data_IF_757911669648
#
_entry.id   IF_757911669648
#
_cell.length_a   1.000
_cell.length_b   1.000
_cell.length_c   1.000
_cell.angle_alpha   90.00
_cell.angle_beta   90.00
_cell.angle_gamma   90.00
#
_symmetry.space_group_name_H-M   'P 1'
#
loop_
_entity.id
_entity.type
_entity.pdbx_description
1 polymer ?
#
# COMPACT_ATOMS: atom_id res chain seq x y z
N UNK A 1 -30.22 11.52 -25.54
CA UNK A 1 -30.86 12.65 -24.62
C UNK A 1 -30.77 11.80 -23.28
N UNK A 2 -30.13 12.81 -22.44
CA UNK A 2 -30.08 12.53 -21.10
C UNK A 2 -31.53 12.65 -20.43
N UNK A 3 -31.74 11.85 -19.22
CA UNK A 3 -32.78 12.03 -18.79
C UNK A 3 -32.68 12.21 -16.96
N UNK A 4 -33.13 13.72 -16.52
CA UNK A 4 -32.95 13.66 -15.27
C UNK A 4 -34.04 14.11 -14.21
N UNK A 5 -34.42 13.54 -13.21
CA UNK A 5 -35.51 14.59 -12.20
C UNK A 5 -34.97 15.61 -11.68
N UNK A 6 -35.78 16.68 -11.55
CA UNK A 6 -35.34 18.48 -10.95
C UNK A 6 -36.37 17.96 -9.76
N UNK A 7 -35.67 18.58 -8.88
CA UNK A 7 -36.22 19.19 -7.33
C UNK A 7 -36.10 21.10 -6.83
N UNK A 8 -37.10 21.14 -6.60
CA UNK A 8 -36.74 22.57 -6.03
C UNK A 8 -35.50 22.62 -4.99
N UNK A 9 -34.70 23.26 -4.43
CA UNK A 9 -33.86 23.23 -3.42
C UNK A 9 -34.25 23.16 -2.37
N UNK A 10 -33.82 22.14 -1.70
CA UNK A 10 -34.59 21.94 -0.31
C UNK A 10 -35.84 21.05 0.31
N UNK A 11 -36.50 20.41 -1.07
CA UNK A 11 -37.30 19.74 -1.28
C UNK A 11 -36.79 18.45 -2.32
N UNK A 12 -37.42 17.44 -1.01
CA UNK A 12 -37.14 16.11 -1.33
C UNK A 12 -38.82 15.31 -2.27
N UNK A 13 -39.98 16.83 -2.29
CA UNK A 13 -40.92 16.30 -2.75
C UNK A 13 -41.17 16.92 -4.07
N UNK A 14 -41.96 16.08 -4.82
CA UNK A 14 -42.66 17.08 -6.23
C UNK A 14 -41.03 16.85 -7.38
N UNK A 15 -40.45 16.13 -7.55
CA UNK A 15 -39.49 15.92 -8.38
C UNK A 15 -40.06 15.74 -9.71
N UNK A 16 -39.95 16.56 -10.58
CA UNK A 16 -40.47 16.69 -12.48
C UNK A 16 -39.04 15.95 -13.01
N UNK A 17 -39.32 14.80 -13.96
CA UNK A 17 -38.73 14.08 -14.67
C UNK A 17 -38.49 15.47 -16.03
N UNK A 18 -37.46 15.65 -16.24
CA UNK A 18 -37.29 16.13 -17.75
C UNK A 18 -35.92 15.58 -18.34
N UNK A 19 -35.99 15.75 -19.83
CA UNK A 19 -34.75 15.60 -20.47
C UNK A 19 -33.93 16.91 -20.94
N UNK A 20 -33.24 16.15 -20.41
CA UNK A 20 -31.17 17.64 -21.12
C UNK A 20 -31.14 17.44 -22.10
N UNK A 21 -31.00 18.59 -22.77
CA UNK A 21 -30.49 18.50 -24.01
C UNK A 21 -29.92 20.16 -24.59
N UNK A 22 -28.88 20.15 -25.22
CA UNK A 22 -28.71 21.58 -25.78
C UNK A 22 -27.48 22.29 -24.37
N UNK A 23 -27.77 23.23 -23.86
CA UNK A 23 -26.72 24.25 -22.95
C UNK A 23 -27.31 24.34 -21.24
N UNK A 24 -26.56 24.21 -20.57
CA UNK A 24 -27.43 24.93 -19.23
C UNK A 24 -28.22 25.33 -19.37
N UNK A 25 -27.70 26.73 -19.71
CA UNK A 25 -29.50 27.63 -20.49
C UNK A 25 -30.29 27.18 -20.68
N UNK A 26 -30.55 25.99 -21.74
CA UNK A 26 -32.04 25.19 -21.83
C UNK A 26 -32.16 24.62 -20.47
N UNK A 27 -31.36 23.80 -19.97
CA UNK A 27 -31.72 23.30 -19.11
C UNK A 27 -32.39 24.14 -17.81
N UNK A 28 -31.72 25.01 -17.45
CA UNK A 28 -32.74 26.32 -16.77
C UNK A 28 -33.76 26.60 -17.00
N UNK A 29 -33.86 27.27 -18.34
CA UNK A 29 -35.16 27.75 -18.99
C UNK A 29 -35.94 26.54 -19.04
N UNK A 30 -36.13 25.41 -18.94
CA UNK A 30 -36.95 23.69 -18.72
C UNK A 30 -37.04 23.98 -17.16
N UNK A 31 -36.39 24.03 -16.67
CA UNK A 31 -36.42 24.10 -15.01
C UNK A 31 -37.19 25.11 -14.84
N UNK A 32 -37.18 26.06 -14.77
CA UNK A 32 -38.08 27.24 -14.83
C UNK A 32 -39.26 27.11 -15.25
N UNK A 33 -39.97 26.52 -15.83
CA UNK A 33 -40.96 26.11 -16.40
C UNK A 33 -41.83 25.24 -16.04
N UNK A 34 -41.18 24.14 -15.29
CA UNK A 34 -41.47 22.60 -14.98
C UNK A 34 -41.64 22.81 -13.31
N UNK A 35 -41.01 23.27 -12.65
CA UNK A 35 -40.86 24.03 -11.15
C UNK A 35 -41.23 25.02 -10.97
N UNK A 36 -41.85 26.05 -11.65
CA UNK A 36 -42.36 27.33 -11.36
C UNK A 36 -41.31 28.27 -10.79
N UNK A 37 -40.03 28.06 -10.75
CA UNK A 37 -39.17 28.91 -10.06
C UNK A 37 -38.77 29.93 -11.10
N UNK A 38 -37.28 30.94 -10.61
CA UNK A 38 -36.77 31.58 -11.29
C UNK A 38 -35.46 30.80 -11.48
N UNK A 39 -34.98 29.77 -11.96
CA UNK A 39 -33.93 29.12 -12.02
C UNK A 39 -32.61 29.59 -12.81
N UNK A 40 -31.89 29.47 -11.42
CA UNK A 40 -30.58 30.07 -11.38
C UNK A 40 -29.44 29.80 -12.09
N UNK A 41 -29.29 28.62 -11.19
CA UNK A 41 -28.45 27.46 -10.76
C UNK A 41 -28.60 25.88 -10.33
N UNK A 42 -27.57 24.65 -11.00
CA UNK A 42 -27.99 23.82 -10.63
C UNK A 42 -27.23 22.86 -9.36
N UNK A 43 -27.71 21.97 -8.62
CA UNK A 43 -26.74 21.23 -7.58
C UNK A 43 -27.12 19.69 -7.76
N UNK A 44 -25.60 18.80 -7.72
CA UNK A 44 -25.94 17.33 -7.67
C UNK A 44 -26.61 17.14 -6.08
N UNK A 45 -27.07 16.09 -5.53
CA UNK A 45 -27.62 15.61 -4.40
C UNK A 45 -26.06 15.41 -2.99
N UNK A 46 -25.34 16.03 -3.68
CA UNK A 46 -24.11 16.35 -2.57
C UNK A 46 -23.69 17.71 -2.78
N UNK A 47 -24.93 18.81 -3.10
CA UNK A 47 -24.39 20.48 -2.99
C UNK A 47 -22.98 20.81 -3.83
N UNK A 48 -22.98 19.86 -4.66
CA UNK A 48 -22.29 20.46 -5.47
C UNK A 48 -22.44 20.91 -6.81
N UNK A 49 -22.17 22.56 -7.14
CA UNK A 49 -22.93 23.41 -8.07
C UNK A 49 -22.48 22.52 -9.78
N UNK A 50 -23.36 22.73 -10.45
CA UNK A 50 -23.50 22.01 -11.73
C UNK A 50 -22.99 23.18 -13.06
N UNK A 51 -21.89 23.68 -13.27
CA UNK A 51 -21.58 24.72 -14.66
C UNK A 51 -21.73 23.93 -15.71
N UNK A 52 -21.26 23.04 -15.96
CA UNK A 52 -21.04 22.18 -17.35
C UNK A 52 -22.07 21.19 -17.51
N UNK A 53 -23.20 21.42 -18.50
CA UNK A 53 -24.13 19.89 -18.81
C UNK A 53 -23.30 18.88 -19.25
N UNK A 54 -22.19 18.54 -19.64
CA UNK A 54 -21.63 17.48 -19.74
C UNK A 54 -21.26 16.82 -18.63
N UNK A 55 -21.45 16.66 -17.30
CA UNK A 55 -20.96 16.61 -15.58
C UNK A 55 -22.25 15.52 -15.72
N UNK A 56 -23.85 16.21 -16.61
CA UNK A 56 -24.84 15.49 -15.90
C UNK A 56 -25.24 13.96 -16.28
N UNK A 57 -25.02 12.88 -15.54
CA UNK A 57 -25.54 11.88 -16.70
C UNK A 57 -26.58 11.28 -16.54
N UNK A 58 -27.78 10.28 -16.96
CA UNK A 58 -28.93 9.48 -17.15
C UNK A 58 -29.18 9.29 -15.68
N UNK A 59 -30.63 9.44 -15.53
CA UNK A 59 -30.91 9.34 -14.38
C UNK A 59 -30.70 9.66 -12.75
N UNK A 60 -29.62 10.98 -13.31
CA UNK A 60 -29.15 12.17 -12.48
C UNK A 60 -30.42 12.87 -11.21
N UNK A 61 -30.14 12.98 -9.89
CA UNK A 61 -30.94 13.70 -9.17
C UNK A 61 -30.41 15.27 -9.01
N UNK A 62 -31.16 16.21 -9.49
CA UNK A 62 -30.92 17.88 -9.73
C UNK A 62 -31.25 18.30 -8.79
N UNK A 63 -30.65 19.22 -8.01
CA UNK A 63 -31.65 20.35 -7.31
C UNK A 63 -31.25 21.98 -7.96
N UNK A 64 -32.79 22.37 -8.05
CA UNK A 64 -32.54 23.86 -8.69
C UNK A 64 -33.00 24.59 -7.74
N UNK A 65 -31.75 26.21 -7.79
CA UNK A 65 -32.37 26.94 -6.96
C UNK A 65 -32.55 28.80 -7.67
N UNK A 66 -33.30 29.81 -6.66
CA UNK A 66 -33.53 30.86 -7.43
C UNK A 66 -32.46 31.70 -7.18
N UNK A 67 -31.49 31.42 -6.99
CA UNK A 67 -30.33 32.04 -6.23
C UNK A 67 -29.49 31.59 -4.43
N UNK A 68 -30.56 30.95 -3.64
CA UNK A 68 -30.49 30.89 -3.04
C UNK A 68 -29.20 29.37 -2.30
N UNK A 69 -28.68 28.94 -1.34
CA UNK A 69 -27.16 28.44 -1.30
C UNK A 69 -28.14 26.96 -0.82
N UNK A 70 -27.30 25.66 -1.58
CA UNK A 70 -27.95 24.48 -1.81
C UNK A 70 -28.43 24.21 -0.22
N UNK A 71 -29.46 23.27 -0.11
CA UNK A 71 -30.23 23.11 1.13
C UNK A 71 -30.40 21.54 0.60
N UNK A 72 -29.89 20.78 1.95
CA UNK A 72 -30.39 19.33 2.06
C UNK A 72 -31.17 18.75 2.03
N UNK A 73 -32.37 18.31 1.56
CA UNK A 73 -33.52 18.03 1.41
C UNK A 73 -33.68 16.64 2.80
N UNK A 74 -32.74 16.56 3.13
CA UNK A 74 -32.53 15.30 4.47
C UNK A 74 -32.59 15.70 5.41
N UNK A 75 -32.38 17.30 5.50
CA UNK A 75 -32.91 18.51 6.84
C UNK A 75 -33.77 18.30 7.10
N UNK A 76 -35.16 18.30 6.22
CA UNK A 76 -36.05 18.34 6.51
C UNK A 76 -37.81 17.22 6.59
N UNK A 77 -37.22 16.80 8.47
CA UNK A 77 -38.35 16.23 8.60
C UNK A 77 -37.89 15.58 9.84
N UNK A 78 -37.28 15.60 10.46
CA UNK A 78 -37.05 15.29 12.29
C UNK A 78 -37.22 15.66 13.14
N UNK A 79 -38.43 16.20 13.55
CA UNK A 79 -39.17 16.58 14.69
C UNK A 79 -38.68 15.82 15.82
N UNK A 80 -37.61 16.13 16.91
CA UNK A 80 -37.62 16.63 18.34
C UNK A 80 -37.25 14.75 18.68
N UNK A 81 -36.12 15.09 18.78
CA UNK A 81 -35.25 14.06 19.31
C UNK A 81 -34.19 14.95 20.28
N UNK A 82 -34.07 15.31 21.64
CA UNK A 82 -33.25 16.20 21.97
C UNK A 82 -32.01 16.47 21.39
N UNK A 83 -31.56 17.65 21.13
CA UNK A 83 -30.49 17.79 20.26
C UNK A 83 -29.92 19.29 20.82
N UNK A 84 -29.74 19.60 22.26
CA UNK A 84 -29.60 20.73 22.30
C UNK A 84 -27.92 20.70 22.26
N UNK A 85 -27.85 21.61 21.20
CA UNK A 85 -26.33 21.76 20.36
C UNK A 85 -25.99 22.39 19.61
N UNK A 86 -26.93 23.82 19.73
CA UNK A 86 -26.45 24.50 18.45
C UNK A 86 -24.92 25.54 19.06
N UNK A 87 -23.96 25.13 18.40
CA UNK A 87 -22.79 25.78 18.93
C UNK A 87 -21.70 25.99 17.73
N UNK A 88 -22.11 27.16 16.70
CA UNK A 88 -20.80 27.03 16.47
C UNK A 88 -20.16 28.61 17.09
N UNK A 89 -19.99 28.26 18.23
CA UNK A 89 -19.01 29.14 18.76
C UNK A 89 -18.05 28.91 18.35
N UNK A 90 -17.26 29.98 17.62
CA UNK A 90 -15.86 29.73 16.96
C UNK A 90 -14.95 29.72 18.31
N UNK A 91 -13.72 29.31 18.26
CA UNK A 91 -12.78 29.77 18.88
C UNK A 91 -11.34 29.77 18.47
N UNK A 92 -10.86 30.78 18.73
CA UNK A 92 -9.28 31.06 18.56
C UNK A 92 -8.27 30.58 19.79
N UNK A 93 -7.22 29.81 19.37
CA UNK A 93 -6.53 29.03 20.72
C UNK A 93 -5.27 29.19 20.06
N UNK A 94 -4.24 30.25 20.85
CA UNK A 94 -2.84 30.64 20.60
C UNK A 94 -1.98 29.53 21.49
N UNK A 95 -1.23 28.64 21.14
CA UNK A 95 -0.55 27.49 21.57
C UNK A 95 0.51 27.45 21.52
N UNK A 96 1.41 28.03 22.24
CA UNK A 96 2.99 28.17 21.72
C UNK A 96 3.56 29.63 21.09
N UNK A 97 2.57 30.09 21.09
CA UNK A 97 2.84 31.02 19.45
C UNK A 97 2.00 30.82 18.11
N UNK A 98 1.28 29.92 18.18
CA UNK A 98 0.87 29.32 17.03
C UNK A 98 -0.91 29.15 17.59
N UNK A 99 -1.36 30.20 15.76
CA UNK A 99 -3.12 29.86 16.38
C UNK A 99 -3.34 29.02 15.48
N UNK A 100 -4.52 28.30 16.32
CA UNK A 100 -5.37 27.22 15.83
C UNK A 100 -6.80 28.03 16.13
N UNK A 101 -7.66 27.27 14.54
CA UNK A 101 -9.40 27.75 15.05
C UNK A 101 -9.85 26.36 15.39
N UNK A 102 -10.81 26.49 16.34
CA UNK A 102 -11.75 25.44 16.31
C UNK A 102 -13.08 25.89 17.13
N UNK A 103 -14.01 25.04 17.12
CA UNK A 103 -15.13 25.19 17.59
C UNK A 103 -14.96 24.76 18.97
N UNK A 104 -15.94 25.04 20.26
CA UNK A 104 -16.43 24.39 21.33
C UNK A 104 -16.82 23.67 21.30
N UNK A 105 -17.73 22.66 20.61
CA UNK A 105 -18.12 21.60 20.56
C UNK A 105 -17.10 20.23 20.18
N UNK A 106 -15.78 20.86 19.27
CA UNK A 106 -14.42 20.12 18.98
C UNK A 106 -14.15 19.71 20.11
N UNK A 107 -13.42 20.68 21.25
CA UNK A 107 -13.23 20.65 22.24
C UNK A 107 -13.80 19.68 23.25
N UNK A 108 -15.00 19.94 23.50
CA UNK A 108 -15.71 19.76 24.15
C UNK A 108 -16.51 18.32 24.48
N UNK A 109 -17.19 17.46 23.34
CA UNK A 109 -17.75 16.66 22.68
C UNK A 109 -17.20 15.06 22.50
N UNK A 110 -15.76 15.44 21.89
CA UNK A 110 -15.62 13.90 22.07
C UNK A 110 -14.88 13.70 23.36
N UNK A 111 -13.97 14.30 23.92
CA UNK A 111 -13.66 13.84 24.89
C UNK A 111 -13.54 14.36 26.29
N UNK A 112 -15.07 14.11 27.03
CA UNK A 112 -16.05 15.11 27.95
C UNK A 112 -15.46 15.00 29.09
N UNK A 113 -14.15 14.27 29.48
CA UNK A 113 -13.16 14.11 30.65
C UNK A 113 -12.07 14.74 30.49
N UNK A 114 -11.73 15.34 29.18
CA UNK A 114 -10.71 15.98 28.98
C UNK A 114 -10.16 17.28 29.94
N UNK A 115 -9.08 17.47 30.25
CA UNK A 115 -8.56 19.19 30.59
C UNK A 115 -9.61 20.32 29.60
N UNK A 116 -8.97 19.94 28.24
CA UNK A 116 -9.43 21.09 26.99
C UNK A 116 -11.05 20.87 27.02
N UNK A 117 -11.53 19.75 27.44
CA UNK A 117 -13.32 19.86 27.46
C UNK A 117 -13.86 20.71 29.08
N UNK A 118 -13.17 20.76 30.42
CA UNK A 118 -13.58 20.94 31.18
C UNK A 118 -12.98 22.52 31.12
N UNK A 119 -11.66 23.30 30.52
CA UNK A 119 -11.78 24.64 30.19
C UNK A 119 -12.85 24.80 29.36
N UNK A 120 -13.23 24.13 28.34
CA UNK A 120 -13.93 25.13 27.49
C UNK A 120 -16.04 24.32 27.74
N UNK A 121 -16.33 23.90 28.53
CA UNK A 121 -17.49 23.51 28.95
C UNK A 121 -18.32 25.16 29.05
N UNK A 122 -18.27 25.56 30.37
CA UNK A 122 -18.66 26.40 30.69
C UNK A 122 -17.95 27.64 30.15
N UNK A 123 -18.91 28.81 29.56
CA UNK A 123 -18.71 30.37 29.41
C UNK A 123 -17.73 30.65 29.88
N UNK A 124 -17.57 30.58 31.57
CA UNK A 124 -17.35 31.55 32.28
C UNK A 124 -16.54 30.72 33.74
N UNK A 125 -16.86 29.34 33.74
CA UNK A 125 -15.62 28.36 35.07
C UNK A 125 -14.33 28.66 34.83
N UNK A 126 -13.36 28.92 33.94
CA UNK A 126 -11.84 29.24 34.16
C UNK A 126 -11.80 30.12 33.42
N UNK A 127 -10.92 31.07 34.28
CA UNK A 127 -10.49 32.68 33.62
C UNK A 127 -9.49 32.26 32.93
N UNK A 128 -9.86 31.99 31.48
CA UNK A 128 -8.60 31.36 30.61
C UNK A 128 -8.08 32.84 30.04
N UNK A 129 -6.68 32.77 30.59
CA UNK A 129 -6.17 34.47 29.75
C UNK A 129 -5.97 33.99 28.11
N UNK A 130 -6.68 35.33 28.00
CA UNK A 130 -6.80 35.80 26.17
C UNK A 130 -5.70 36.23 26.26
N UNK A 131 -5.36 36.72 24.40
CA UNK A 131 -4.19 37.64 24.26
C UNK A 131 -5.07 38.78 23.71
N UNK A 132 -4.55 40.56 23.26
CA UNK A 132 -5.19 41.52 22.95
C UNK A 132 -6.01 41.01 21.53
N UNK A 133 -6.00 39.42 21.26
CA UNK A 133 -7.21 39.49 20.01
C UNK A 133 -8.23 38.62 20.07
N UNK A 134 -8.16 37.92 21.64
CA UNK A 134 -9.24 37.21 22.03
C UNK A 134 -8.80 35.96 22.03
N UNK A 135 -7.75 35.17 21.66
CA UNK A 135 -7.24 34.17 21.31
C UNK A 135 -7.09 33.36 22.79
N UNK A 136 -7.56 32.26 22.97
CA UNK A 136 -7.04 31.99 25.14
C UNK A 136 -5.82 30.98 24.67
N UNK A 137 -5.18 31.14 25.27
CA UNK A 137 -3.71 31.44 26.09
C UNK A 137 -3.33 29.50 26.24
N UNK A 138 -2.89 28.43 25.26
CA UNK A 138 -2.34 27.72 25.71
C UNK A 138 -0.92 27.26 25.80
N UNK A 139 -0.21 27.66 27.04
CA UNK A 139 1.32 27.18 27.59
C UNK A 139 2.28 25.58 26.99
N UNK A 140 1.86 25.64 25.55
CA UNK A 140 2.10 24.21 25.18
C UNK A 140 2.97 24.69 23.55
N UNK A 141 3.78 23.34 23.35
CA UNK A 141 4.11 23.40 22.19
C UNK A 141 3.38 22.70 21.23
N UNK A 142 2.97 23.64 19.92
CA UNK A 142 1.91 24.10 18.78
C UNK A 142 2.68 22.31 18.02
N UNK A 143 3.74 21.65 18.21
CA UNK A 143 3.40 20.95 17.33
C UNK A 143 2.76 19.41 17.71
N UNK A 144 2.77 19.04 19.15
CA UNK A 144 2.29 18.06 20.02
C UNK A 144 0.92 18.37 19.63
N UNK A 145 0.62 19.92 20.14
CA UNK A 145 -1.70 20.10 19.83
C UNK A 145 -2.08 19.89 18.55
N UNK A 146 -1.30 20.27 17.48
CA UNK A 146 -1.76 19.98 16.18
C UNK A 146 -2.63 18.32 16.08
N UNK A 147 -1.59 17.36 15.80
CA UNK A 147 -2.21 16.18 16.04
C UNK A 147 -3.14 15.50 17.48
N UNK A 148 -3.53 16.32 18.66
CA UNK A 148 -4.47 16.28 19.24
C UNK A 148 -6.00 17.03 18.88
N UNK A 149 -5.74 18.31 18.58
CA UNK A 149 -6.85 18.78 18.11
C UNK A 149 -7.44 18.19 16.36
N UNK A 150 -6.27 17.52 15.78
CA UNK A 150 -7.13 16.81 14.67
C UNK A 150 -7.54 15.76 14.73
N UNK A 151 -7.51 14.99 16.06
CA UNK A 151 -7.77 13.69 16.82
C UNK A 151 -9.30 14.24 17.32
N UNK A 152 -9.10 15.15 17.86
CA UNK A 152 -10.26 16.35 18.89
C UNK A 152 -12.00 16.22 17.46
N UNK A 153 -11.20 16.26 16.20
CA UNK A 153 -11.84 16.60 14.53
C UNK A 153 -12.73 15.50 14.02
N UNK A 154 -11.96 14.63 14.04
CA UNK A 154 -11.87 13.37 13.09
C UNK A 154 -11.62 11.94 13.75
N UNK A 155 -11.44 12.10 14.85
CA UNK A 155 -11.10 10.80 15.65
C UNK A 155 -10.23 10.04 15.30
N UNK A 156 -9.14 10.00 14.60
CA UNK A 156 -7.60 9.73 14.28
C UNK A 156 -6.88 10.37 15.07
N UNK A 157 -5.59 9.79 15.69
CA UNK A 157 -4.68 10.52 16.03
C UNK A 157 -3.34 10.16 14.86
N UNK A 158 -3.27 11.32 14.17
CA UNK A 158 -1.81 11.35 12.83
C UNK A 158 -1.18 12.18 13.64
N UNK A 159 0.19 11.34 13.85
CA UNK A 159 1.33 12.15 14.08
C UNK A 159 2.17 12.02 13.13
N UNK A 160 3.07 13.17 12.87
CA UNK A 160 3.98 13.21 12.07
C UNK A 160 5.27 12.17 12.70
N UNK A 161 6.20 11.93 11.87
CA UNK A 161 7.28 11.29 11.99
C UNK A 161 8.02 12.20 12.45
N UNK A 162 8.73 11.80 13.71
CA UNK A 162 9.84 12.45 15.04
C UNK A 162 9.21 13.07 16.23
N UNK A 163 7.54 12.60 16.15
CA UNK A 163 7.23 13.51 17.57
C UNK A 163 7.54 12.07 18.82
N UNK A 164 7.53 12.17 19.71
CA UNK A 164 7.93 11.40 20.50
C UNK A 164 6.14 11.43 21.68
N UNK A 165 5.61 10.52 21.37
CA UNK A 165 4.56 10.63 22.57
C UNK A 165 5.07 9.46 23.59
N UNK A 166 5.93 9.39 23.73
CA UNK A 166 6.14 8.71 25.76
C UNK A 166 6.24 10.69 26.07
N UNK A 167 6.94 11.30 25.78
CA UNK A 167 7.32 12.49 26.51
C UNK A 167 6.11 12.88 26.99
N UNK A 168 5.68 12.96 28.48
CA UNK A 168 5.42 13.92 29.59
C UNK A 168 3.56 14.10 29.63
N UNK A 169 3.11 13.43 28.80
CA UNK A 169 1.43 13.83 28.77
C UNK A 169 1.34 13.92 30.69
N UNK A 170 0.52 15.59 30.79
CA UNK A 170 0.00 15.95 31.72
C UNK A 170 -1.44 16.71 31.67
N UNK A 171 -1.69 16.19 30.61
CA UNK A 171 -2.96 16.83 29.92
C UNK A 171 -3.88 15.22 30.12
N UNK A 172 -4.49 15.00 31.00
CA UNK A 172 -5.09 13.96 30.84
C UNK A 172 -6.25 13.67 30.05
N UNK A 173 -6.10 12.70 28.84
CA UNK A 173 -6.71 11.76 28.26
C UNK A 173 -5.95 10.77 28.66
N UNK A 174 -7.03 9.38 28.75
CA UNK A 174 -6.34 7.88 29.07
C UNK A 174 -6.50 7.35 27.15
N UNK A 175 -5.25 8.20 26.46
CA UNK A 175 -4.96 7.42 25.15
C UNK A 175 -4.15 6.33 25.68
N UNK A 176 -3.34 6.68 26.80
CA UNK A 176 -2.58 5.65 27.11
C UNK A 176 -2.77 3.89 26.72
N UNK A 177 -4.03 3.57 27.17
CA UNK A 177 -3.82 2.19 26.87
C UNK A 177 -5.23 1.74 26.00
N UNK A 178 -5.24 2.80 24.89
CA UNK A 178 -6.05 2.95 23.87
C UNK A 178 -5.23 2.44 22.47
N UNK A 179 -4.26 3.68 22.67
CA UNK A 179 -3.02 3.33 21.50
C UNK A 179 -1.81 2.37 21.47
N UNK A 180 -1.89 1.57 22.20
CA UNK A 180 -1.28 -0.25 22.22
C UNK A 180 -2.22 -0.66 21.42
N UNK A 181 -3.64 -0.70 21.48
CA UNK A 181 -4.26 -1.61 20.56
C UNK A 181 -5.44 -0.78 19.27
N UNK A 182 -4.87 -0.16 18.80
CA UNK A 182 -5.19 0.69 17.75
C UNK A 182 -4.05 1.01 16.58
N UNK A 183 -2.99 0.41 16.54
CA UNK A 183 -2.19 0.04 15.43
C UNK A 183 -3.49 -0.74 14.49
N UNK A 184 -3.89 -0.44 13.40
CA UNK A 184 -4.53 -0.84 12.55
C UNK A 184 -4.06 -2.07 12.50
N UNK A 185 -4.78 -3.08 12.65
CA UNK A 185 -3.83 -5.27 12.74
C UNK A 185 -3.22 -5.09 11.52
N UNK A 186 -1.65 -5.19 11.76
CA UNK A 186 -0.97 -4.98 10.38
C UNK A 186 -1.60 -5.97 9.15
N UNK A 187 -2.20 -5.39 8.49
CA UNK A 187 -2.61 -6.30 7.75
C UNK A 187 -1.90 -6.90 6.68
N UNK A 188 -0.99 -8.00 7.02
CA UNK A 188 -0.48 -8.78 6.85
C UNK A 188 -1.26 -9.51 5.96
N UNK A 189 -2.21 -9.44 5.05
CA UNK A 189 -2.64 -10.05 3.99
C UNK A 189 -1.98 -9.45 3.14
N UNK A 190 -1.50 -10.86 2.22
CA UNK A 190 -0.63 -10.53 1.37
C UNK A 190 -1.15 -9.80 0.20
N UNK A 191 -0.58 -8.81 -0.74
CA UNK A 191 -0.84 -7.37 -1.60
C UNK A 191 -1.83 -8.63 -2.66
N UNK A 192 -3.12 -8.24 -2.82
CA UNK A 192 -3.99 -9.22 -3.75
C UNK A 192 -3.19 -8.93 -5.13
N UNK A 193 -3.58 -9.95 -6.11
CA UNK A 193 -2.94 -9.60 -7.31
C UNK A 193 -3.39 -8.39 -8.09
N UNK A 194 -4.66 -8.51 -8.15
CA UNK A 194 -5.34 -7.01 -8.43
C UNK A 194 -4.37 -5.63 -8.04
N UNK A 195 -4.16 -5.67 -6.89
CA UNK A 195 -3.80 -4.33 -6.31
C UNK A 195 -2.58 -4.43 -6.77
N UNK A 196 -1.86 -5.16 -7.04
CA UNK A 196 -0.26 -5.29 -7.54
C UNK A 196 -0.26 -4.90 -9.20
N UNK A 197 -0.88 -5.78 -9.49
CA UNK A 197 -1.31 -5.36 -11.03
C UNK A 197 -1.58 -3.75 -11.10
N UNK A 198 -2.38 -3.22 -10.18
CA UNK A 198 -2.56 -1.90 -10.00
C UNK A 198 -1.23 -0.86 -10.16
N UNK A 199 -0.54 -1.60 -9.24
CA UNK A 199 0.98 -0.71 -8.63
C UNK A 199 1.46 -0.69 -9.63
N UNK A 200 1.77 -2.21 -10.51
CA UNK A 200 2.69 -2.16 -11.31
C UNK A 200 2.16 -1.22 -12.72
N UNK A 201 0.95 -0.82 -13.23
CA UNK A 201 0.21 -0.05 -14.17
C UNK A 201 0.33 1.56 -13.44
N UNK A 202 -0.09 2.01 -12.26
CA UNK A 202 0.30 3.12 -11.89
C UNK A 202 1.90 3.43 -11.41
N UNK A 203 3.29 2.44 -11.79
CA UNK A 203 4.40 3.13 -11.04
C UNK A 203 5.37 2.73 -12.71
N UNK A 204 6.28 4.01 -13.45
CA UNK A 204 6.90 3.70 -14.37
C UNK A 204 7.50 2.61 -14.25
N UNK A 205 8.07 1.74 -14.87
CA UNK A 205 8.94 1.00 -15.52
C UNK A 205 10.36 1.43 -15.15
N UNK A 206 10.22 2.49 -15.54
CA UNK A 206 12.02 3.28 -15.13
C UNK A 206 12.10 3.61 -13.77
N UNK A 207 11.21 3.34 -12.85
CA UNK A 207 11.25 4.04 -11.40
C UNK A 207 12.70 3.00 -10.80
N UNK A 208 13.18 3.60 -10.21
CA UNK A 208 14.59 2.98 -9.22
C UNK A 208 13.61 2.09 -8.04
N UNK A 209 13.04 2.89 -7.59
CA UNK A 209 12.23 2.23 -6.17
C UNK A 209 11.76 0.95 -6.00
N UNK A 210 10.84 0.72 -7.46
CA UNK A 210 9.46 0.59 -8.18
C UNK A 210 10.13 -1.53 -7.16
N UNK A 211 9.23 -1.23 -6.22
CA UNK A 211 8.97 -2.62 -5.30
C UNK A 211 10.27 -3.18 -4.18
N UNK A 212 10.89 -1.65 -3.99
CA UNK A 212 12.09 -2.16 -2.95
C UNK A 212 11.43 -1.96 -1.73
N UNK A 213 11.94 -2.75 -0.85
CA UNK A 213 11.90 -2.92 0.48
C UNK A 213 10.10 -3.26 1.01
N UNK A 214 9.33 -3.04 0.23
CA UNK A 214 7.59 -3.41 0.44
C UNK A 214 7.82 -5.26 0.96
N UNK A 215 6.08 -5.59 1.40
CA UNK A 215 5.82 -6.97 1.92
C UNK A 215 5.37 -7.25 0.75
N UNK A 216 5.40 -8.06 0.14
CA UNK A 216 4.84 -9.71 -0.87
C UNK A 216 4.31 -10.82 -0.23
N UNK A 217 4.86 -11.11 1.06
CA UNK A 217 4.51 -12.46 1.24
C UNK A 217 3.46 -13.02 1.23
N UNK A 218 3.19 -14.37 0.28
CA UNK A 218 2.35 -14.89 0.05
C UNK A 218 1.75 -14.35 -0.89
N UNK A 219 2.06 -13.55 -1.79
CA UNK A 219 1.54 -12.80 -3.23
C UNK A 219 1.40 -13.80 -4.64
N UNK A 220 0.30 -13.59 -5.16
CA UNK A 220 0.47 -13.99 -6.29
C UNK A 220 0.69 -13.31 -7.30
N UNK A 221 2.02 -13.47 -7.63
CA UNK A 221 2.90 -13.01 -8.70
C UNK A 221 3.01 -13.75 -10.09
N UNK A 222 2.76 -15.19 -10.03
CA UNK A 222 2.68 -15.91 -11.47
C UNK A 222 2.25 -15.41 -12.58
N UNK A 223 3.01 -16.05 -13.66
CA UNK A 223 3.11 -15.83 -14.63
C UNK A 223 3.34 -14.00 -15.49
N UNK A 224 3.23 -12.97 -14.00
CA UNK A 224 3.67 -11.58 -14.34
C UNK A 224 5.23 -11.30 -15.55
N UNK A 225 5.03 -10.26 -16.21
CA UNK A 225 6.05 -9.76 -16.62
C UNK A 225 6.53 -8.62 -15.88
N UNK A 226 7.72 -8.88 -14.83
CA UNK A 226 8.72 -8.35 -13.90
C UNK A 226 10.01 -8.52 -14.25
N UNK A 227 10.24 -8.37 -15.49
CA UNK A 227 11.77 -8.00 -16.36
C UNK A 227 12.01 -6.37 -15.65
N UNK A 228 13.23 -6.47 -15.14
CA UNK A 228 14.15 -5.15 -14.50
C UNK A 228 13.01 -4.49 -13.26
N UNK A 229 12.30 -5.53 -12.93
CA UNK A 229 11.98 -4.68 -11.53
C UNK A 229 12.78 -4.68 -10.15
N UNK A 230 12.68 -4.03 -9.33
CA UNK A 230 13.42 -3.95 -8.59
C UNK A 230 13.08 -4.19 -6.70
N UNK A 231 12.74 -5.70 -6.62
CA UNK A 231 12.62 -6.22 -5.63
C UNK A 231 13.44 -6.25 -4.51
N UNK A 232 14.86 -5.25 -4.49
CA UNK A 232 15.79 -5.23 -3.53
C UNK A 232 15.10 -4.92 -1.81
N UNK A 233 15.38 -5.70 -1.12
CA UNK A 233 15.43 -5.83 0.08
C UNK A 233 13.40 -5.95 0.38
N UNK A 234 13.14 -6.54 -0.76
CA UNK A 234 11.29 -6.97 -0.68
C UNK A 234 11.06 -8.39 -0.10
N UNK A 235 10.02 -8.72 0.90
CA UNK A 235 9.98 -9.50 1.34
C UNK A 235 9.07 -10.39 0.28
N UNK A 236 9.85 -11.61 -0.25
CA UNK A 236 8.69 -12.25 -1.18
C UNK A 236 8.46 -13.50 -0.87
N UNK A 237 8.37 -13.91 0.28
CA UNK A 237 8.28 -15.46 0.92
C UNK A 237 7.43 -16.11 0.76
N UNK A 238 6.91 -17.27 0.58
CA UNK A 238 6.11 -17.91 0.05
C UNK A 238 5.24 -17.28 -0.84
N UNK A 239 5.89 -16.36 -1.82
CA UNK A 239 5.22 -15.91 -2.62
C UNK A 239 4.95 -16.79 -3.92
N UNK A 240 4.02 -16.33 -4.59
CA UNK A 240 3.55 -17.27 -5.94
C UNK A 240 4.25 -16.56 -7.29
N UNK A 241 5.58 -16.88 -8.00
CA UNK A 241 6.46 -16.60 -8.76
C UNK A 241 6.05 -17.60 -10.49
N UNK A 242 5.05 -18.78 -9.89
CA UNK A 242 5.74 -19.93 -11.17
C UNK A 242 5.38 -19.24 -12.77
N UNK A 243 6.25 -19.10 -13.62
CA UNK A 243 5.62 -18.87 -15.00
C UNK A 243 5.62 -16.93 -15.04
N UNK A 244 6.54 -16.44 -14.02
CA UNK A 244 6.83 -15.20 -14.21
C UNK A 244 7.96 -14.73 -14.97
N UNK A 245 8.15 -13.55 -15.54
CA UNK A 245 9.48 -13.09 -16.02
C UNK A 245 10.06 -12.23 -15.10
N UNK A 246 10.66 -12.81 -14.94
CA UNK A 246 11.83 -12.04 -13.33
C UNK A 246 13.67 -11.60 -14.43
N UNK A 247 13.41 -11.89 -15.85
CA UNK A 247 14.62 -11.54 -16.30
C UNK A 247 15.09 -9.52 -16.37
N UNK A 248 16.16 -10.06 -15.89
CA UNK A 248 16.97 -8.84 -15.37
C UNK A 248 16.55 -7.82 -13.86
N UNK A 249 15.81 -8.86 -13.48
CA UNK A 249 15.53 -8.33 -12.38
C UNK A 249 16.49 -7.88 -10.73
N UNK A 250 16.21 -6.84 -9.98
CA UNK A 250 16.79 -6.93 -8.81
C UNK A 250 16.84 -7.80 -7.02
N UNK A 251 16.87 -8.38 -6.98
CA UNK A 251 16.48 -9.29 -6.03
C UNK A 251 17.31 -9.42 -4.55
N UNK A 252 18.40 -8.01 -4.78
CA UNK A 252 19.39 -7.81 -3.53
C UNK A 252 18.90 -8.15 -2.39
N UNK A 253 19.63 -9.21 -1.54
CA UNK A 253 18.97 -8.71 -0.01
C UNK A 253 17.15 -9.27 0.31
N UNK A 254 16.58 -9.53 -0.95
CA UNK A 254 15.07 -10.24 -0.56
C UNK A 254 15.16 -11.51 -0.08
N UNK A 255 13.37 -11.42 0.30
CA UNK A 255 13.79 -12.70 1.42
C UNK A 255 12.23 -13.26 0.53
N UNK A 256 13.09 -14.94 -0.28
CA UNK A 256 12.19 -15.99 -1.11
C UNK A 256 12.11 -17.03 -0.48
N UNK A 257 11.96 -17.20 1.01
CA UNK A 257 12.21 -18.32 1.45
C UNK A 257 10.70 -19.17 1.51
N UNK A 258 10.84 -20.16 1.06
CA UNK A 258 9.54 -20.91 0.95
C UNK A 258 8.47 -20.36 -0.75
N UNK A 259 9.28 -19.49 -1.41
CA UNK A 259 8.57 -18.93 -2.48
C UNK A 259 8.13 -20.39 -3.78
N UNK A 260 7.90 -20.04 -4.63
CA UNK A 260 7.20 -20.91 -5.62
C UNK A 260 7.95 -19.87 -7.33
N UNK A 261 8.78 -20.63 -7.71
CA UNK A 261 9.34 -19.97 -8.65
C UNK A 261 9.34 -20.97 -9.68
N UNK A 262 8.65 -21.79 -10.01
CA UNK A 262 8.62 -22.63 -11.42
C UNK A 262 8.60 -22.73 -12.22
N UNK A 263 9.46 -22.79 -13.66
CA UNK A 263 9.60 -22.22 -14.84
C UNK A 263 9.87 -20.86 -14.79
N UNK A 264 10.10 -20.03 -14.22
CA UNK A 264 9.78 -18.63 -14.06
C UNK A 264 11.56 -18.32 -15.02
N UNK A 265 11.40 -16.87 -15.68
CA UNK A 265 12.63 -16.77 -16.37
C UNK A 265 13.20 -16.16 -15.51
N UNK A 266 14.70 -16.34 -15.13
CA UNK A 266 15.86 -15.63 -14.26
C UNK A 266 16.95 -15.07 -14.74
N UNK A 267 16.70 -15.17 -15.99
CA UNK A 267 18.05 -14.32 -16.73
C UNK A 267 18.65 -13.05 -16.65
N UNK A 268 19.66 -13.42 -16.04
CA UNK A 268 20.28 -11.92 -15.61
C UNK A 268 20.40 -11.52 -14.21
N UNK A 269 19.24 -12.17 -13.37
CA UNK A 269 18.66 -11.79 -12.37
C UNK A 269 20.22 -11.44 -11.38
N UNK A 270 20.14 -10.12 -10.28
CA UNK A 270 20.56 -9.74 -9.57
C UNK A 270 19.90 -10.47 -8.21
N UNK A 271 21.10 -11.23 -7.13
CA UNK A 271 20.35 -12.08 -5.97
C UNK A 271 21.22 -11.60 -4.89
N UNK A 272 22.47 -10.95 -4.86
CA UNK A 272 23.53 -11.09 -3.96
C UNK A 272 22.43 -10.79 -2.35
N UNK A 273 22.70 -11.81 -1.52
CA UNK A 273 22.64 -11.62 -0.21
C UNK A 273 21.32 -12.19 -0.19
N UNK A 274 20.31 -12.62 -1.39
CA UNK A 274 18.83 -13.32 -0.85
C UNK A 274 18.65 -14.32 -0.25
N UNK A 275 18.17 -14.13 0.34
CA UNK A 275 17.59 -15.58 1.02
C UNK A 275 16.33 -16.60 0.44
N UNK A 276 16.94 -17.51 0.11
CA UNK A 276 15.56 -18.33 -0.77
C UNK A 276 15.48 -19.89 0.23
N UNK A 277 15.83 -19.76 0.76
CA UNK A 277 15.37 -21.17 1.79
C UNK A 277 14.16 -21.92 1.74
N UNK A 278 14.14 -23.08 1.04
CA UNK A 278 12.90 -23.90 0.85
C UNK A 278 12.15 -23.21 -0.37
N UNK A 279 13.27 -22.56 -0.93
CA UNK A 279 12.19 -22.31 -2.24
C UNK A 279 12.30 -23.36 -3.14
N UNK A 280 10.98 -23.05 -4.27
CA UNK A 280 10.63 -23.98 -5.40
C UNK A 280 11.27 -23.17 -6.80
N UNK A 281 12.26 -23.64 -7.29
CA UNK A 281 12.82 -22.70 -8.72
C UNK A 281 12.64 -23.90 -9.86
N UNK A 282 12.02 -24.84 -9.87
CA UNK A 282 12.15 -26.22 -10.62
C UNK A 282 11.74 -25.54 -12.22
N UNK A 283 12.96 -26.16 -13.36
CA UNK A 283 12.25 -26.09 -14.80
C UNK A 283 13.11 -24.29 -14.89
N UNK A 284 13.40 -23.39 -13.74
CA UNK A 284 13.90 -22.18 -14.05
C UNK A 284 14.67 -22.26 -14.93
N UNK A 285 15.04 -21.09 -15.92
CA UNK A 285 15.94 -20.73 -16.62
C UNK A 285 16.69 -19.40 -16.43
N UNK A 286 17.95 -19.90 -16.22
CA UNK A 286 18.98 -18.82 -15.91
C UNK A 286 19.91 -18.55 -16.66
N UNK A 287 20.01 -18.92 -18.12
CA UNK A 287 20.91 -19.00 -19.48
C UNK A 287 20.74 -18.02 -20.01
N UNK A 288 21.60 -16.32 -20.18
CA UNK A 288 21.62 -15.72 -21.12
C UNK A 288 22.37 -16.00 -22.39
N UNK A 289 20.91 -15.82 -23.33
CA UNK A 289 21.62 -16.36 -24.36
C UNK A 289 23.02 -15.19 -24.85
N UNK A 290 22.75 -14.34 -24.41
CA UNK A 290 24.30 -13.02 -24.54
C UNK A 290 25.40 -13.32 -23.69
N UNK A 291 25.64 -14.25 -22.83
CA UNK A 291 26.24 -14.79 -22.17
C UNK A 291 26.63 -14.47 -20.72
N UNK A 292 25.62 -13.75 -20.39
CA UNK A 292 25.42 -13.32 -18.61
C UNK A 292 25.15 -14.12 -17.77
N UNK A 293 26.13 -14.67 -17.69
CA UNK A 293 25.56 -16.13 -16.37
C UNK A 293 25.04 -15.17 -14.99
N UNK A 294 24.57 -15.89 -15.07
CA UNK A 294 23.57 -15.86 -13.40
C UNK A 294 24.46 -15.77 -12.43
N UNK A 295 24.65 -15.05 -11.24
CA UNK A 295 25.47 -14.83 -10.16
C UNK A 295 24.92 -15.06 -8.99
N UNK A 296 25.14 -16.17 -8.35
CA UNK A 296 24.28 -16.90 -6.89
C UNK A 296 25.38 -16.79 -6.06
N UNK A 297 26.60 -16.32 -6.21
CA UNK A 297 27.60 -16.43 -5.36
C UNK A 297 27.30 -16.49 -3.93
N UNK A 298 27.62 -17.18 -2.60
CA UNK A 298 27.68 -16.66 -1.19
C UNK A 298 26.18 -17.03 -0.95
N UNK A 299 25.33 -17.31 -1.53
CA UNK A 299 24.18 -17.71 -1.10
C UNK A 299 23.40 -18.75 -0.22
N UNK A 300 22.37 -18.41 0.82
CA UNK A 300 21.83 -19.27 1.25
C UNK A 300 20.78 -19.76 0.55
N UNK A 301 20.96 -21.13 0.23
CA UNK A 301 20.09 -21.78 -0.57
C UNK A 301 19.74 -23.33 0.16
N UNK A 302 19.76 -23.83 1.51
CA UNK A 302 19.30 -24.70 2.18
C UNK A 302 17.93 -25.31 1.75
N UNK A 303 17.80 -26.72 1.42
CA UNK A 303 16.62 -27.19 1.12
C UNK A 303 15.79 -26.99 -0.49
N UNK A 304 16.68 -26.07 -1.14
CA UNK A 304 15.88 -25.66 -2.20
C UNK A 304 15.50 -26.71 -3.29
N UNK A 305 14.66 -26.60 -3.85
CA UNK A 305 14.70 -27.69 -5.53
C UNK A 305 14.80 -27.03 -6.38
N UNK A 306 15.52 -26.91 -7.02
CA UNK A 306 15.79 -26.63 -8.67
C UNK A 306 15.65 -27.43 -9.65
N UNK A 307 15.30 -29.11 -9.25
CA UNK A 307 14.91 -29.79 -10.34
C UNK A 307 14.46 -29.42 -11.51
N UNK A 308 15.25 -29.95 -13.05
CA UNK A 308 15.28 -30.01 -14.41
C UNK A 308 15.67 -28.05 -14.60
N UNK A 309 16.46 -27.66 -13.88
CA UNK A 309 16.64 -25.93 -13.86
C UNK A 309 17.55 -26.21 -14.88
N UNK A 310 17.49 -25.13 -16.19
CA UNK A 310 18.66 -24.80 -16.89
C UNK A 310 19.85 -23.30 -16.36
N UNK A 311 20.67 -24.04 -15.62
CA UNK A 311 21.54 -23.59 -15.08
C UNK A 311 23.38 -23.23 -15.60
N UNK A 312 23.59 -23.75 -16.81
CA UNK A 312 24.49 -23.18 -17.68
C UNK A 312 25.83 -21.90 -17.35
N UNK A 313 26.64 -22.62 -16.84
CA UNK A 313 27.67 -21.27 -16.41
C UNK A 313 27.54 -20.64 -14.92
N UNK A 314 26.50 -21.14 -14.10
CA UNK A 314 26.25 -20.49 -13.40
C UNK A 314 27.37 -19.82 -11.97
N UNK A 315 27.60 -19.12 -11.35
CA UNK A 315 28.10 -18.83 -10.46
C UNK A 315 27.27 -19.29 -9.03
N UNK A 316 28.24 -20.39 -8.55
CA UNK A 316 27.58 -20.51 -7.29
C UNK A 316 28.69 -20.65 -6.00
N UNK A 317 29.95 -19.93 -6.20
CA UNK A 317 30.75 -20.29 -4.95
C UNK A 317 30.60 -19.91 -3.98
N UNK A 318 31.10 -20.73 -2.52
CA UNK A 318 30.92 -20.52 -1.92
C UNK A 318 29.40 -20.33 -1.17
N UNK A 319 28.23 -21.14 -2.20
CA UNK A 319 26.73 -20.96 -1.33
C UNK A 319 26.57 -21.92 -0.83
N UNK A 320 25.93 -21.77 -0.44
CA UNK A 320 25.00 -22.85 0.44
C UNK A 320 23.68 -23.35 0.19
N UNK A 321 23.79 -25.04 -0.80
CA UNK A 321 23.09 -25.26 -1.52
C UNK A 321 22.79 -26.95 -0.32
N UNK A 322 22.65 -27.15 1.25
CA UNK A 322 22.59 -28.33 1.94
C UNK A 322 21.12 -29.01 1.79
N UNK A 323 20.88 -30.24 1.61
CA UNK A 323 19.49 -30.74 0.98
C UNK A 323 19.15 -29.71 -0.26
N UNK A 324 19.83 -29.65 -0.93
CA UNK A 324 18.93 -28.75 -2.05
C UNK A 324 18.59 -30.36 -3.00
N UNK A 325 17.64 -30.24 -4.38
CA UNK A 325 16.78 -31.11 -5.14
C UNK A 325 17.93 -30.32 -6.68
N UNK A 326 18.71 -30.78 -7.08
CA UNK A 326 19.31 -30.51 -8.08
C UNK A 326 19.15 -31.47 -9.38
N UNK A 327 18.35 -32.15 -9.27
CA UNK A 327 18.11 -33.90 -10.29
C UNK A 327 18.19 -33.24 -11.65
N UNK A 328 18.29 -33.68 -12.78
CA UNK A 328 18.06 -33.30 -13.77
C UNK A 328 18.66 -32.06 -14.38
N UNK A 329 19.70 -31.10 -13.75
CA UNK A 329 19.69 -29.56 -13.87
C UNK A 329 20.98 -29.58 -14.58
N UNK A 330 21.06 -28.71 -15.57
CA UNK A 330 22.38 -27.93 -16.68
C UNK A 330 22.86 -27.50 -15.62
N UNK A 331 23.97 -27.76 -15.22
CA UNK A 331 25.12 -27.23 -14.34
C UNK A 331 26.58 -27.21 -15.92
N UNK A 332 26.82 -27.13 -16.89
CA UNK A 332 27.59 -26.90 -17.77
C UNK A 332 28.25 -26.05 -17.46
N UNK A 333 29.60 -26.22 -17.46
CA UNK A 333 30.73 -24.83 -17.19
C UNK A 333 30.26 -23.84 -15.59
N UNK A 334 29.41 -24.61 -14.98
CA UNK A 334 29.15 -24.29 -13.40
C UNK A 334 30.17 -23.67 -12.83
N UNK A 335 30.06 -22.51 -11.79
CA UNK A 335 31.56 -22.46 -10.92
C UNK A 335 30.66 -22.63 -9.33
N UNK A 336 31.47 -24.03 -8.95
CA UNK A 336 30.98 -24.54 -7.35
C UNK A 336 31.45 -24.74 -6.62
N UNK A 337 32.85 -23.64 -6.65
CA UNK A 337 34.12 -23.85 -5.58
C UNK A 337 33.44 -23.58 -4.63
N UNK A 338 34.40 -24.21 -3.65
CA UNK A 338 33.85 -24.15 -2.00
C UNK A 338 31.82 -23.80 -1.79
N UNK A 339 31.05 -24.60 -2.62
CA UNK A 339 30.08 -24.76 -2.57
C UNK A 339 29.14 -25.91 -1.36
N UNK A 340 28.85 -25.69 -0.67
CA UNK A 340 28.37 -26.56 0.58
C UNK A 340 26.75 -27.25 -0.45
N UNK A 341 27.37 -28.56 -0.73
CA UNK A 341 26.63 -29.76 -1.14
C UNK A 341 25.89 -30.91 -0.22
N UNK A 342 25.93 -30.96 0.80
CA UNK A 342 25.87 -31.81 1.84
C UNK A 342 24.33 -32.24 1.71
N UNK A 343 24.59 -33.40 1.07
CA UNK A 343 23.12 -34.26 0.77
C UNK A 343 22.08 -33.92 0.04
N UNK A 344 22.86 -33.18 -1.09
CA UNK A 344 22.01 -32.35 -2.46
C UNK A 344 22.15 -33.66 -3.59
N UNK A 345 21.02 -34.23 -3.98
CA UNK A 345 20.86 -35.14 -5.54
C UNK A 345 21.31 -34.29 -6.41
N UNK A 346 22.39 -34.51 -6.93
CA UNK A 346 22.69 -34.17 -8.16
C UNK A 346 22.36 -35.05 -9.25
N UNK A 347 21.75 -35.95 -9.72
CA UNK A 347 21.73 -37.43 -10.33
C UNK A 347 20.54 -36.59 -11.90
N UNK A 348 20.82 -37.24 -12.72
CA UNK A 348 20.71 -37.05 -13.99
C UNK A 348 21.41 -35.45 -14.69
N UNK A 349 21.94 -34.54 -13.61
CA UNK A 349 22.84 -33.71 -14.11
C UNK A 349 23.91 -33.62 -15.13
N UNK A 350 23.72 -32.40 -15.94
CA UNK A 350 25.23 -32.34 -16.82
C UNK A 350 26.25 -31.75 -16.14
N UNK A 351 27.20 -31.98 -15.46
CA UNK A 351 28.13 -31.03 -14.85
C UNK A 351 29.67 -31.34 -15.94
N UNK A 352 29.55 -30.86 -17.13
CA UNK A 352 30.93 -30.85 -17.96
C UNK A 352 31.36 -29.45 -18.03
N UNK A 353 32.62 -29.47 -17.61
CA UNK A 353 33.35 -28.45 -17.28
C UNK A 353 33.15 -27.81 -16.00
N UNK A 354 31.97 -28.38 -14.72
CA UNK A 354 31.68 -27.78 -13.98
C UNK A 354 32.78 -27.73 -12.83
N UNK A 355 33.35 -26.69 -11.92
CA UNK A 355 34.59 -26.64 -11.25
C UNK A 355 34.00 -26.71 -9.87
N UNK A 356 34.20 -28.17 -9.22
CA UNK A 356 33.74 -28.44 -8.01
C UNK A 356 35.16 -28.39 -6.65
N UNK A 357 36.06 -27.89 -7.04
CA UNK A 357 36.99 -27.41 -5.96
C UNK A 357 36.77 -26.98 -4.81
N UNK A 358 37.07 -27.98 -3.78
CA UNK A 358 36.60 -27.16 -2.12
C UNK A 358 35.57 -27.33 -2.04
N UNK A 359 34.23 -28.00 -2.72
CA UNK A 359 33.16 -27.97 -2.30
C UNK A 359 32.66 -29.01 -1.54
N UNK A 360 31.87 -29.01 -0.27
CA UNK A 360 31.49 -30.38 0.38
C UNK A 360 30.29 -31.10 0.12
N UNK A 361 30.83 -31.84 -0.80
CA UNK A 361 29.70 -33.38 -1.78
C UNK A 361 29.53 -33.81 0.10
N UNK A 362 29.54 -33.96 0.78
CA UNK A 362 29.18 -35.32 1.57
C UNK A 362 27.68 -35.65 1.78
N UNK A 363 27.46 -36.78 1.16
CA UNK A 363 26.26 -37.21 1.44
C UNK A 363 25.75 -37.05 -0.50
N UNK A 364 26.18 -36.66 -0.99
CA UNK A 364 25.77 -35.94 -2.51
C UNK A 364 25.50 -36.93 -3.37
N UNK A 365 24.14 -37.44 -3.81
CA UNK A 365 24.02 -38.11 -4.83
C UNK A 365 24.36 -38.30 -6.24
N UNK A 366 25.52 -39.09 -7.02
CA UNK A 366 25.48 -38.69 -8.22
C UNK A 366 25.32 -39.75 -9.22
N UNK A 367 24.21 -39.89 -9.28
CA UNK A 367 23.35 -41.36 -9.99
C UNK A 367 23.03 -40.84 -11.72
N UNK A 368 23.12 -41.54 -12.63
CA UNK A 368 22.90 -41.53 -13.94
C UNK A 368 23.05 -40.27 -14.70
N UNK A 369 24.13 -39.89 -14.24
CA UNK A 369 25.07 -38.32 -14.76
C UNK A 369 24.92 -38.89 -16.44
N UNK A 370 24.15 -37.26 -17.13
CA UNK A 370 24.72 -37.48 -18.47
C UNK A 370 26.10 -37.28 -18.90
N UNK A 371 27.20 -36.76 -18.52
CA UNK A 371 28.46 -36.80 -18.43
C UNK A 371 29.51 -37.30 -17.20
N UNK A 372 30.39 -38.09 -17.55
CA UNK A 372 31.03 -38.29 -16.57
C UNK A 372 32.08 -37.33 -15.57
N UNK A 373 32.06 -37.71 -14.56
CA UNK A 373 32.59 -36.32 -13.69
C UNK A 373 33.95 -36.53 -13.45
N UNK A 374 35.34 -35.64 -14.01
CA UNK A 374 36.26 -35.86 -14.57
C UNK A 374 37.00 -35.39 -12.55
N UNK A 375 36.65 -36.52 -11.55
CA UNK A 375 37.28 -36.44 -10.59
C UNK A 375 38.43 -35.89 -10.39
N UNK A 376 39.56 -35.76 -10.76
CA UNK A 376 40.42 -35.33 -10.75
C UNK A 376 40.53 -33.76 -10.01
N UNK A 377 39.38 -32.89 -10.42
CA UNK A 377 39.30 -31.43 -9.87
C UNK A 377 38.42 -31.56 -8.83
N UNK A 378 38.13 -32.73 -8.05
CA UNK A 378 37.01 -32.64 -6.99
C UNK A 378 37.08 -33.26 -5.51
N UNK A 379 38.53 -33.57 -5.20
CA UNK A 379 38.81 -33.86 -4.01
C UNK A 379 40.14 -33.38 -3.40
N UNK A 380 39.95 -32.39 -2.12
CA UNK A 380 40.81 -32.66 -1.34
C UNK A 380 40.14 -32.05 -0.24
#
# INVERSE_FOLDING_TARGET
>A
MRRVTLFVNGSARNGKVVAVYGTLSDLLSVASNKLGIKATSVYNGKGGLIDDIALIRDDDVLFVCEGEPFIDPQTDGRAQEELTGSHTDWLTLNVGGRYFTTTRSTLVNKEPDSMLAHMFKDKDAWGNKQDPRGAFLIDRSPEYFEPILNYLRHGQLIVNDGINLLGRYYLAVPVASSAQNSQPAEDHSPISRKEFVRFLLATPTKSELRCQGLNFSGADLSRLDLRYINFKMANLSRCNLAHANLCCANLERADLSGSVLDCANLQGVKMLCSNAEGASLKGCNFEDPSGLKANLEGKFLPGVDMEGSQMTGINLRVATLKNAKLKNCNLRGATLAGTDLENCDLSGCDLQEANLRGSNVKGAIFEEMLTPLHMSQSVR
#
